data_IF_498224024296
#
_entry.id   IF_498224024296
#
_cell.length_a   1.000
_cell.length_b   1.000
_cell.length_c   1.000
_cell.angle_alpha   90.00
_cell.angle_beta   90.00
_cell.angle_gamma   90.00
#
_symmetry.space_group_name_H-M   'P 1'
#
loop_
_entity.id
_entity.type
_entity.pdbx_description
1 polymer ?
#
# COMPACT_ATOMS: atom_id res chain seq x y z
N UNK A 1 -16.83 2.67 2.56
CA UNK A 1 -15.20 3.70 1.76
C UNK A 1 -15.93 3.55 0.12
N UNK A 2 -16.47 4.84 -0.29
CA UNK A 2 -16.92 4.81 -1.89
C UNK A 2 -16.16 4.75 -2.88
N UNK A 3 -15.03 3.46 -3.08
CA UNK A 3 -14.75 2.95 -3.99
C UNK A 3 -14.35 1.89 -4.14
N UNK A 4 -15.26 0.99 -3.31
CA UNK A 4 -14.97 -0.58 -3.44
C UNK A 4 -13.45 -0.93 -3.82
N UNK A 5 -12.61 -0.16 -2.81
CA UNK A 5 -11.12 -1.04 -2.84
C UNK A 5 -10.48 -1.17 -1.14
N UNK A 6 -10.27 -2.27 -0.91
CA UNK A 6 -9.72 -2.43 0.30
C UNK A 6 -8.22 -3.19 0.47
N UNK A 7 -7.49 -2.29 1.15
CA UNK A 7 -5.93 -2.78 1.21
C UNK A 7 -5.84 -3.55 2.66
N UNK A 8 -5.26 -4.65 2.00
CA UNK A 8 -5.25 -5.61 2.91
C UNK A 8 -3.47 -5.72 3.41
N UNK A 9 -2.97 -6.10 4.74
CA UNK A 9 -1.43 -6.01 4.82
C UNK A 9 -1.36 -7.05 5.98
N UNK A 10 -1.04 -7.84 6.24
CA UNK A 10 -0.43 -9.04 6.77
C UNK A 10 1.22 -8.45 7.66
N UNK A 11 0.65 -8.50 9.17
CA UNK A 11 2.25 -8.35 9.89
C UNK A 11 2.36 -9.35 10.86
N UNK A 12 3.21 -9.38 11.08
CA UNK A 12 3.35 -10.01 12.92
C UNK A 12 2.61 -9.73 14.18
N UNK A 13 3.10 -9.95 15.06
CA UNK A 13 1.93 -9.60 16.24
C UNK A 13 2.55 -8.11 17.48
N UNK A 14 4.00 -7.89 16.64
CA UNK A 14 4.56 -6.92 17.24
C UNK A 14 4.32 -5.54 16.84
N UNK A 15 3.76 -5.78 15.31
CA UNK A 15 3.38 -4.72 14.97
C UNK A 15 2.39 -3.80 15.42
N UNK A 16 2.53 -2.53 15.70
CA UNK A 16 1.34 -1.89 15.94
C UNK A 16 0.42 -0.94 15.09
N UNK A 17 -0.31 -0.42 15.12
CA UNK A 17 -1.08 0.66 14.49
C UNK A 17 -0.61 1.02 12.89
N UNK A 18 -1.30 0.00 12.08
CA UNK A 18 -0.64 0.45 10.89
C UNK A 18 -1.58 1.35 9.61
N UNK A 19 -2.72 1.95 10.05
CA UNK A 19 -3.47 2.74 9.21
C UNK A 19 -3.14 3.75 8.80
N UNK A 20 -1.91 4.65 9.36
CA UNK A 20 -1.24 5.73 8.23
C UNK A 20 -0.83 4.96 7.01
N UNK A 21 -0.16 3.77 7.17
CA UNK A 21 0.84 3.15 6.33
C UNK A 21 -0.14 2.64 4.87
N UNK A 22 -1.53 1.84 5.06
CA UNK A 22 -2.42 1.56 4.88
C UNK A 22 -3.05 2.85 3.71
N UNK A 23 -3.28 4.26 4.85
CA UNK A 23 -3.69 5.23 4.05
C UNK A 23 -2.92 5.61 3.24
N UNK A 24 -1.58 5.53 3.23
CA UNK A 24 -0.44 6.22 2.38
C UNK A 24 -0.24 4.89 1.09
N UNK A 25 -0.99 3.47 1.02
CA UNK A 25 -0.94 2.87 0.15
C UNK A 25 -2.14 3.11 -0.55
N UNK A 26 -3.24 3.42 0.03
CA UNK A 26 -4.97 3.83 -0.86
C UNK A 26 -4.32 5.12 -1.84
N UNK A 27 -3.84 5.85 -1.04
CA UNK A 27 -4.13 7.79 -1.37
C UNK A 27 -2.87 7.89 -2.57
N UNK A 28 -1.66 7.59 -1.69
CA UNK A 28 -0.42 8.83 -2.32
C UNK A 28 0.40 7.05 -3.50
N UNK A 29 -0.21 6.08 -3.39
CA UNK A 29 0.34 5.08 -4.21
C UNK A 29 -1.06 4.44 -5.19
N UNK A 30 -1.99 4.22 -4.95
CA UNK A 30 -3.17 3.67 -5.49
C UNK A 30 -3.71 4.62 -6.41
N UNK A 31 -3.97 6.13 -5.90
CA UNK A 31 -4.86 6.83 -6.60
C UNK A 31 -4.02 8.09 -7.31
N UNK A 32 -2.96 7.82 -6.75
CA UNK A 32 -1.54 8.80 -7.74
C UNK A 32 -1.14 7.81 -8.73
N UNK A 33 -1.01 6.76 -8.84
CA UNK A 33 -0.53 6.00 -9.59
C UNK A 33 -0.80 4.89 -10.68
N UNK A 34 -2.34 4.91 -10.14
CA UNK A 34 -3.38 4.13 -10.49
C UNK A 34 -4.48 4.59 -11.34
N UNK A 35 -5.26 4.97 -10.38
CA UNK A 35 -6.86 5.51 -10.22
C UNK A 35 -6.30 6.72 -11.63
N UNK A 36 -5.30 7.61 -11.18
CA UNK A 36 -5.59 9.27 -11.87
C UNK A 36 -4.36 8.68 -13.44
N UNK A 37 -4.12 8.04 -13.61
CA UNK A 37 -3.47 6.85 -14.89
C UNK A 37 -4.53 6.45 -15.80
N UNK A 38 -4.59 7.34 -16.88
CA UNK A 38 -5.81 6.85 -18.18
C UNK A 38 -5.29 5.83 -18.76
N UNK A 39 -4.64 5.41 -18.46
CA UNK A 39 -3.85 3.96 -19.39
C UNK A 39 -3.74 2.95 -17.88
N UNK A 40 -4.08 3.07 -17.19
CA UNK A 40 -4.52 2.01 -16.19
C UNK A 40 -6.19 1.27 -15.87
N UNK A 41 -5.77 -0.08 -16.65
CA UNK A 41 -7.12 -0.18 -16.39
C UNK A 41 -7.63 -0.74 -15.20
N UNK A 42 -8.93 -0.08 -14.86
CA UNK A 42 -9.26 -0.64 -13.37
C UNK A 42 -10.02 -1.61 -12.95
N UNK A 43 -10.22 -1.88 -11.98
CA UNK A 43 -10.38 -3.50 -11.68
C UNK A 43 -9.77 -4.62 -12.25
N UNK A 44 -8.48 -4.83 -13.13
CA UNK A 44 -7.89 -5.31 -13.60
C UNK A 44 -6.56 -5.34 -12.48
N UNK A 45 -5.51 -6.67 -12.77
CA UNK A 45 -3.96 -6.50 -11.81
C UNK A 45 -3.19 -5.32 -12.55
N UNK A 46 -2.94 -4.31 -11.32
CA UNK A 46 -2.38 -3.44 -11.61
C UNK A 46 -1.24 -3.95 -12.52
N UNK A 47 -0.48 -3.06 -14.09
CA UNK A 47 0.97 -3.16 -14.42
C UNK A 47 1.33 -2.58 -14.15
N UNK A 48 1.04 -0.81 -13.84
CA UNK A 48 2.07 0.08 -13.33
C UNK A 48 3.82 -0.26 -13.14
N UNK A 49 4.55 -0.31 -13.64
CA UNK A 49 5.81 -1.03 -13.34
C UNK A 49 6.14 0.33 -11.84
N UNK A 50 5.91 1.61 -11.64
CA UNK A 50 6.67 2.89 -10.76
C UNK A 50 5.33 1.87 -10.02
N UNK A 51 4.35 1.83 -9.90
CA UNK A 51 3.62 1.83 -8.63
C UNK A 51 4.37 0.55 -7.67
N UNK A 52 4.21 -0.26 -8.94
CA UNK A 52 4.66 -1.70 -8.11
C UNK A 52 5.87 -1.65 -7.40
N UNK A 53 7.24 -0.76 -8.14
CA UNK A 53 8.63 -0.34 -7.35
C UNK A 53 8.40 0.13 -6.01
N UNK A 54 7.23 1.52 -5.73
CA UNK A 54 7.44 2.05 -4.75
C UNK A 54 6.51 1.51 -3.83
N UNK A 55 6.16 0.64 -4.18
CA UNK A 55 5.07 -0.49 -3.15
C UNK A 55 6.22 -1.30 -2.89
N UNK A 56 7.14 -2.26 -3.04
CA UNK A 56 7.64 -2.67 -2.83
C UNK A 56 9.17 -2.11 -2.34
N UNK A 57 9.31 -0.90 -1.68
CA UNK A 57 9.92 -0.02 -1.35
C UNK A 57 9.40 0.27 -0.08
N UNK A 58 8.14 0.21 0.73
CA UNK A 58 7.31 0.07 1.75
C UNK A 58 7.06 -1.58 2.34
N UNK A 59 7.51 -2.33 1.69
CA UNK A 59 7.20 -3.61 2.39
C UNK A 59 8.88 -3.85 2.80
N UNK A 60 9.83 -3.36 2.22
CA UNK A 60 11.23 -3.17 2.74
C UNK A 60 12.02 -2.19 3.86
N UNK A 61 10.72 -1.61 4.04
CA UNK A 61 11.11 -0.18 5.10
C UNK A 61 11.09 -0.57 6.60
N UNK A 62 12.55 -0.54 7.11
CA UNK A 62 12.72 -1.34 8.39
C UNK A 62 12.44 -0.62 9.50
N UNK A 63 11.64 0.98 9.55
CA UNK A 63 11.32 1.27 10.86
C UNK A 63 9.72 0.89 11.25
N UNK A 64 8.85 0.64 10.44
CA UNK A 64 7.74 0.50 10.57
C UNK A 64 7.37 -0.95 11.16
N UNK A 65 8.28 -1.83 11.28
CA UNK A 65 7.94 -3.22 11.75
C UNK A 65 8.56 -3.21 13.14
N UNK A 66 9.03 -2.12 13.66
CA UNK A 66 10.06 -2.57 14.72
C UNK A 66 9.10 -3.46 16.11
N UNK A 67 9.45 -4.79 15.60
CA UNK A 67 8.69 -5.25 17.15
C UNK A 67 9.09 -4.84 18.46
N UNK A 68 8.51 -4.65 18.84
CA UNK A 68 8.58 -4.42 20.46
C UNK A 68 9.11 -6.06 20.97
N UNK A 69 10.15 -5.56 21.18
CA UNK A 69 10.88 -7.10 22.27
C UNK A 69 10.53 -6.70 23.38
N UNK A 70 9.45 -7.43 24.51
CA UNK A 70 9.00 -7.74 25.30
C UNK A 70 9.86 -8.63 26.25
#
# INVERSE_FOLDING_TARGET
MPAGISVVMNTDLGVGPIRDVLHHIHGDLYVDLVVKKPLCSLGQTVQNELFRSRLDSCGHSPPLFSARAG
#
